data_IF_874934842063
#
_entry.id   IF_874934842063
#
_cell.length_a   1.000
_cell.length_b   1.000
_cell.length_c   1.000
_cell.angle_alpha   90.00
_cell.angle_beta   90.00
_cell.angle_gamma   90.00
#
_symmetry.space_group_name_H-M   'P 1'
#
loop_
_entity.id
_entity.type
_entity.pdbx_description
1 polymer ?
#
# COMPACT_ATOMS: atom_id res chain seq x y z
N UNK A 1 7.98 2.80 3.93
CA UNK A 1 7.57 1.29 4.13
C UNK A 1 7.46 0.73 2.24
N UNK A 2 7.73 -0.30 1.58
CA UNK A 2 7.88 -0.53 0.35
C UNK A 2 6.86 -1.56 0.15
N UNK A 3 6.46 -1.39 -1.10
CA UNK A 3 5.35 -2.90 -1.32
C UNK A 3 5.46 -4.17 -0.41
N UNK A 4 6.62 -4.88 -0.55
CA UNK A 4 6.66 -6.15 -0.02
C UNK A 4 6.25 -5.81 1.74
N UNK A 5 7.47 -4.84 2.16
CA UNK A 5 6.65 -4.50 3.68
C UNK A 5 5.44 -4.44 3.78
N UNK A 6 4.37 -4.07 3.48
CA UNK A 6 3.20 -3.79 3.44
C UNK A 6 2.47 -4.67 2.94
N UNK A 7 2.75 -5.95 1.87
CA UNK A 7 1.95 -7.23 1.76
C UNK A 7 2.30 -7.91 2.98
N UNK A 8 3.41 -8.68 3.51
CA UNK A 8 3.69 -8.70 4.94
C UNK A 8 2.95 -8.19 5.82
N UNK A 9 2.90 -7.00 6.31
CA UNK A 9 1.96 -6.49 7.31
C UNK A 9 0.66 -7.07 7.02
N UNK A 10 -0.34 -6.56 5.85
CA UNK A 10 -1.23 -7.19 5.55
C UNK A 10 -1.76 -8.84 5.71
N UNK A 11 -0.84 -9.45 5.22
CA UNK A 11 -0.52 -10.92 5.17
C UNK A 11 -1.38 -11.26 3.93
N UNK A 12 -1.31 -9.95 2.85
CA UNK A 12 -1.11 -10.16 1.32
C UNK A 12 -0.14 -10.59 0.68
N UNK A 13 -0.81 -10.68 -0.61
CA UNK A 13 0.21 -10.99 -2.01
C UNK A 13 0.74 -9.57 -2.50
N UNK A 14 2.09 -9.23 -2.54
CA UNK A 14 2.49 -7.95 -3.21
C UNK A 14 1.32 -7.26 -4.41
N UNK A 15 1.45 -8.33 -5.61
CA UNK A 15 0.10 -8.43 -6.64
C UNK A 15 -0.76 -7.82 -6.18
N UNK A 16 -1.55 -7.92 -5.06
CA UNK A 16 -2.91 -7.69 -4.40
C UNK A 16 -2.50 -6.28 -3.98
N UNK A 17 -1.81 -6.01 -3.55
CA UNK A 17 -1.44 -4.40 -2.93
C UNK A 17 -0.99 -3.42 -4.00
N UNK A 18 -0.73 -4.11 -5.36
CA UNK A 18 -0.66 -3.20 -6.37
C UNK A 18 -1.95 -2.86 -7.43
N UNK A 19 -2.76 -4.06 -7.40
CA UNK A 19 -4.12 -3.51 -7.85
C UNK A 19 -4.95 -3.49 -6.84
N UNK A 20 -5.46 -3.96 -5.88
CA UNK A 20 -6.62 -4.30 -5.36
C UNK A 20 -6.50 -3.39 -4.19
N UNK A 21 -5.06 -3.00 -3.31
CA UNK A 21 -5.02 -2.00 -2.12
C UNK A 21 -5.42 -0.56 -2.49
N UNK A 22 -5.14 0.05 -3.72
CA UNK A 22 -5.18 1.25 -4.47
C UNK A 22 -6.82 1.47 -4.83
N UNK A 23 -7.44 0.52 -5.35
CA UNK A 23 -8.58 0.61 -5.29
C UNK A 23 -9.53 0.66 -4.00
N UNK A 24 -9.07 0.03 -2.95
CA UNK A 24 -9.72 0.64 -1.83
C UNK A 24 -9.22 1.81 -0.77
N UNK A 25 -8.54 2.43 -1.73
CA UNK A 25 -8.11 3.87 -0.83
C UNK A 25 -6.58 4.18 -0.48
N UNK A 26 -5.84 2.92 0.10
CA UNK A 26 -4.26 2.50 0.01
C UNK A 26 -3.80 3.35 -0.88
N UNK A 27 -3.13 4.64 -0.89
CA UNK A 27 -2.07 5.09 -1.92
C UNK A 27 -1.06 4.77 -1.63
N UNK A 28 -0.08 4.28 -2.28
CA UNK A 28 1.40 4.65 -2.42
C UNK A 28 1.90 6.14 -3.42
N UNK A 29 3.26 6.15 -2.99
CA UNK A 29 3.76 7.14 -3.92
C UNK A 29 4.97 6.76 -4.38
N UNK A 30 5.31 6.92 -5.71
CA UNK A 30 6.49 6.80 -6.21
C UNK A 30 7.62 7.44 -6.14
N UNK A 31 8.56 6.59 -5.87
CA UNK A 31 9.85 7.23 -5.75
C UNK A 31 10.71 7.59 -7.25
N UNK A 32 10.39 8.04 -8.03
CA UNK A 32 11.27 8.61 -9.24
C UNK A 32 9.88 8.55 -10.29
N UNK A 33 10.31 8.68 -11.23
CA UNK A 33 9.71 8.62 -12.68
C UNK A 33 9.89 7.56 -13.65
N UNK A 34 8.80 7.52 -14.12
CA UNK A 34 8.65 6.13 -15.14
C UNK A 34 7.91 5.07 -15.19
N UNK A 35 7.92 3.97 -15.56
CA UNK A 35 6.99 2.27 -15.29
C UNK A 35 7.18 1.54 -13.84
N UNK A 36 8.94 1.67 -13.82
CA UNK A 36 9.34 0.73 -13.14
C UNK A 36 9.86 2.03 -11.66
N UNK A 37 9.20 2.84 -11.51
CA UNK A 37 9.28 3.56 -10.42
C UNK A 37 9.08 2.94 -8.88
N UNK A 38 10.23 2.81 -7.98
CA UNK A 38 9.32 1.91 -6.87
C UNK A 38 7.91 2.46 -6.26
N UNK A 39 7.19 1.64 -5.35
CA UNK A 39 5.75 2.34 -4.92
C UNK A 39 6.27 2.04 -3.13
N UNK A 40 6.22 3.12 -2.72
CA UNK A 40 6.72 3.51 -1.43
C UNK A 40 5.52 3.75 -0.57
N UNK A 41 5.12 3.47 0.67
CA UNK A 41 4.09 3.77 1.49
C UNK A 41 4.19 4.75 3.14
N UNK A 42 3.78 5.63 3.72
CA UNK A 42 4.07 5.96 4.78
C UNK A 42 3.59 5.52 5.73
N UNK A 43 3.81 4.93 6.49
CA UNK A 43 3.54 3.89 7.66
C UNK A 43 2.10 4.47 8.16
N UNK A 44 2.17 5.57 8.67
CA UNK A 44 1.00 6.54 9.57
C UNK A 44 -0.12 6.08 8.22
N UNK A 45 -0.20 6.86 6.93
CA UNK A 45 -0.87 6.61 6.37
C UNK A 45 -1.32 4.84 6.23
N UNK A 46 -0.78 4.04 5.85
CA UNK A 46 -1.33 2.32 6.14
C UNK A 46 -1.78 2.22 7.40
N UNK A 47 -1.58 2.68 8.40
CA UNK A 47 -2.00 2.19 9.57
C UNK A 47 -3.71 2.99 9.65
N UNK A 48 -3.76 4.66 9.12
CA UNK A 48 -4.64 4.87 9.43
C UNK A 48 -6.17 4.33 8.36
N UNK A 49 -5.69 4.03 7.02
CA UNK A 49 -6.55 3.35 6.56
C UNK A 49 -6.77 1.73 6.65
N UNK A 50 -5.69 1.56 7.51
CA UNK A 50 -6.33 -0.11 8.30
C UNK A 50 -7.45 0.35 9.23
N UNK A 51 -7.58 1.30 10.57
CA UNK A 51 -8.57 1.56 11.06
C UNK A 51 -9.91 1.97 10.35
N UNK A 52 -9.92 2.50 9.00
CA UNK A 52 -11.09 3.02 8.72
C UNK A 52 -11.45 1.65 8.09
N UNK A 53 -10.51 0.79 7.69
CA UNK A 53 -11.31 -0.86 7.14
C UNK A 53 -12.23 -1.10 8.13
N UNK A 54 -12.01 -1.53 9.36
CA UNK A 54 -12.14 -1.63 10.91
C UNK A 54 -13.59 -1.02 11.06
N UNK A 55 -14.29 -0.08 10.07
CA UNK A 55 -15.09 0.31 10.82
C UNK A 55 -16.41 0.38 9.77
N UNK A 56 -16.23 -0.38 8.55
CA UNK A 56 -16.62 -0.84 7.53
C UNK A 56 -17.31 -2.43 8.02
#
# INVERSE_FOLDING_TARGET
MNTSEVATMLNMSTSWVYKEAAKLGLKGYKLGRGRNAKVLYKKTEVFKWLEQQKIH
#
